data_IF_319633718021
#
_entry.id   IF_319633718021
#
_cell.length_a   1.000
_cell.length_b   1.000
_cell.length_c   1.000
_cell.angle_alpha   90.00
_cell.angle_beta   90.00
_cell.angle_gamma   90.00
#
_symmetry.space_group_name_H-M   'P 1'
#
loop_
_entity.id
_entity.type
_entity.pdbx_description
1 polymer ?
#
# COMPACT_ATOMS: atom_id res chain seq x y z
N UNK A 1 28.15 -14.24 -10.55
CA UNK A 1 28.84 -14.31 -8.96
C UNK A 1 29.97 -15.90 -9.12
N UNK A 2 29.82 -16.37 -9.80
CA UNK A 2 30.99 -17.27 -9.77
C UNK A 2 32.35 -16.80 -10.19
N UNK A 3 32.58 -15.76 -10.73
CA UNK A 3 33.94 -14.92 -10.81
C UNK A 3 34.76 -14.14 -9.97
N UNK A 4 33.79 -14.19 -8.91
CA UNK A 4 34.12 -12.96 -7.52
C UNK A 4 35.36 -13.11 -7.09
N UNK A 5 36.50 -12.95 -6.35
CA UNK A 5 37.89 -13.18 -5.75
C UNK A 5 36.66 -13.78 -4.41
N UNK A 6 36.84 -14.74 -3.53
CA UNK A 6 36.02 -15.71 -2.45
C UNK A 6 36.64 -15.37 -1.00
N UNK A 7 36.36 -13.80 -0.76
CA UNK A 7 36.73 -13.27 0.41
C UNK A 7 35.50 -14.01 1.24
N UNK A 8 35.57 -14.76 2.36
CA UNK A 8 34.53 -15.75 2.85
C UNK A 8 33.59 -14.28 3.68
N UNK A 9 32.39 -13.93 3.32
CA UNK A 9 31.52 -13.29 4.59
C UNK A 9 31.34 -14.12 5.37
N UNK A 10 31.64 -14.13 6.53
CA UNK A 10 31.29 -14.54 7.93
C UNK A 10 29.77 -13.61 7.95
N UNK A 11 28.77 -13.50 7.37
CA UNK A 11 27.49 -13.48 7.78
C UNK A 11 26.88 -14.69 8.62
N UNK A 12 26.71 -14.32 9.85
CA UNK A 12 26.22 -14.98 11.07
C UNK A 12 24.58 -14.92 11.01
N UNK A 13 23.78 -14.29 10.01
CA UNK A 13 22.56 -13.70 9.76
C UNK A 13 21.60 -14.68 9.49
N UNK A 14 20.32 -14.50 9.18
CA UNK A 14 19.19 -15.71 9.14
C UNK A 14 18.73 -15.02 7.82
N UNK A 15 18.47 -15.97 6.94
CA UNK A 15 17.18 -15.93 5.91
C UNK A 15 15.88 -15.77 6.24
N UNK A 16 15.66 -14.42 6.24
CA UNK A 16 13.92 -13.89 6.62
C UNK A 16 12.74 -14.06 5.58
N UNK A 17 11.78 -14.90 5.73
CA UNK A 17 10.60 -14.54 5.16
C UNK A 17 9.93 -12.92 5.12
N UNK A 18 10.19 -12.82 3.61
CA UNK A 18 9.52 -11.17 3.36
C UNK A 18 8.39 -11.06 2.59
N UNK A 19 7.09 -9.94 2.76
CA UNK A 19 6.68 -10.13 1.78
C UNK A 19 6.85 -8.88 0.65
N UNK A 20 6.51 -8.48 -0.36
CA UNK A 20 6.30 -7.15 -1.33
C UNK A 20 6.25 -5.97 -0.59
N UNK A 21 5.11 -5.82 0.37
CA UNK A 21 4.75 -4.98 1.19
C UNK A 21 6.02 -4.56 2.02
N UNK A 22 6.22 -5.67 2.92
CA UNK A 22 7.44 -5.69 4.10
C UNK A 22 8.48 -5.13 3.62
N UNK A 23 8.83 -4.89 2.27
CA UNK A 23 10.02 -4.48 1.18
C UNK A 23 10.80 -3.31 2.04
N UNK A 24 9.62 -2.51 3.14
CA UNK A 24 10.27 -1.28 3.67
C UNK A 24 10.87 -0.23 2.54
N UNK A 25 10.02 -0.23 1.15
CA UNK A 25 10.57 0.73 -0.27
C UNK A 25 10.48 2.23 0.32
N UNK A 26 9.15 2.80 0.77
CA UNK A 26 8.97 3.73 1.18
C UNK A 26 9.24 4.46 2.55
N UNK A 27 10.17 3.87 3.24
CA UNK A 27 10.42 4.04 4.65
C UNK A 27 11.81 4.45 4.69
N UNK A 28 12.60 4.54 3.78
CA UNK A 28 13.80 4.69 4.28
C UNK A 28 14.05 6.24 3.95
N UNK A 29 14.76 7.03 5.20
CA UNK A 29 15.08 7.84 5.27
C UNK A 29 16.64 8.15 5.47
N UNK A 30 17.07 8.33 4.39
CA UNK A 30 18.86 8.47 4.33
C UNK A 30 19.30 9.66 3.92
N UNK A 31 19.79 10.62 4.11
CA UNK A 31 20.63 11.89 3.46
C UNK A 31 21.53 11.80 2.82
N UNK A 32 21.65 12.50 1.58
CA UNK A 32 22.35 12.79 0.70
C UNK A 32 22.73 13.91 0.76
N UNK A 33 24.54 13.53 0.82
CA UNK A 33 25.87 14.59 0.96
C UNK A 33 25.89 15.30 -0.20
N UNK A 34 25.63 16.18 -1.02
CA UNK A 34 26.04 17.43 -1.90
C UNK A 34 27.05 18.06 -1.98
N UNK A 35 27.45 18.15 -3.28
CA UNK A 35 29.18 18.54 -3.47
C UNK A 35 29.26 19.52 -4.65
N UNK A 36 29.63 20.89 -4.43
CA UNK A 36 30.31 21.36 -5.56
C UNK A 36 31.25 20.37 -6.79
N UNK A 37 30.38 20.34 -7.91
CA UNK A 37 31.51 19.35 -8.63
C UNK A 37 31.71 20.23 -10.19
N UNK A 38 32.90 20.20 -10.29
CA UNK A 38 33.69 20.87 -11.56
C UNK A 38 33.41 20.42 -12.95
N UNK A 39 33.19 21.15 -13.88
CA UNK A 39 32.34 20.84 -15.59
C UNK A 39 32.72 20.71 -16.42
N UNK A 40 34.21 19.24 -16.17
CA UNK A 40 35.46 19.34 -17.40
C UNK A 40 34.78 20.20 -18.70
N UNK A 41 35.34 20.64 -20.08
CA UNK A 41 34.97 20.78 -21.14
C UNK A 41 34.60 19.01 -21.57
N UNK A 42 33.62 19.55 -22.24
CA UNK A 42 32.73 17.88 -23.39
C UNK A 42 32.51 17.24 -22.11
N UNK A 43 32.05 17.28 -20.63
CA UNK A 43 31.57 16.05 -19.71
C UNK A 43 30.29 15.66 -20.08
N UNK A 44 29.95 14.34 -20.44
CA UNK A 44 28.78 13.92 -20.99
C UNK A 44 28.33 14.17 -22.38
N UNK A 45 29.38 14.37 -23.41
CA UNK A 45 29.45 14.54 -24.44
C UNK A 45 29.07 13.08 -25.44
N UNK A 46 29.10 12.71 -26.70
CA UNK A 46 29.76 11.78 -27.18
C UNK A 46 30.57 11.26 -27.10
N UNK A 47 31.91 12.22 -27.08
CA UNK A 47 33.31 12.14 -27.63
C UNK A 47 34.17 11.73 -25.99
N UNK A 48 33.20 12.03 -24.81
CA UNK A 48 33.49 11.98 -23.72
C UNK A 48 32.55 12.01 -22.17
N UNK A 49 32.36 10.76 -22.72
CA UNK A 49 31.60 9.69 -21.73
C UNK A 49 32.55 9.45 -20.10
N UNK A 50 32.23 9.59 -18.97
CA UNK A 50 32.74 9.57 -18.09
C UNK A 50 32.74 7.35 -17.93
N UNK A 51 33.79 7.12 -17.76
CA UNK A 51 33.84 5.31 -17.24
C UNK A 51 32.81 4.60 -16.92
N UNK A 52 32.12 3.99 -17.15
CA UNK A 52 30.89 3.40 -16.88
C UNK A 52 31.54 2.80 -15.25
N UNK A 53 30.36 2.96 -14.47
CA UNK A 53 30.24 1.81 -13.40
C UNK A 53 30.17 -0.14 -13.66
N UNK A 54 31.10 -0.86 -13.36
CA UNK A 54 30.68 -2.21 -14.32
C UNK A 54 30.07 -2.83 -13.35
N UNK A 55 29.05 -3.72 -13.86
CA UNK A 55 28.05 -4.94 -12.82
C UNK A 55 28.81 -6.46 -13.32
N UNK A 56 28.77 -7.12 -13.07
CA UNK A 56 29.20 -8.72 -13.36
C UNK A 56 28.39 -8.68 -14.29
N UNK A 57 28.84 -9.97 -14.97
CA UNK A 57 28.05 -10.42 -15.89
C UNK A 57 26.68 -11.12 -15.53
N UNK A 58 25.25 -10.84 -16.67
CA UNK A 58 24.25 -10.89 -16.14
C UNK A 58 23.69 -9.92 -15.68
N UNK A 59 24.28 -9.08 -14.50
CA UNK A 59 23.56 -8.13 -13.66
C UNK A 59 23.47 -6.82 -14.79
N UNK A 60 22.16 -6.44 -14.67
CA UNK A 60 21.51 -5.00 -15.07
C UNK A 60 20.74 -3.88 -13.89
N UNK A 61 21.44 -2.46 -14.28
CA UNK A 61 20.89 -1.30 -13.64
C UNK A 61 19.40 -1.09 -13.61
N UNK A 62 18.35 -0.95 -13.27
CA UNK A 62 17.14 -0.56 -13.18
C UNK A 62 16.95 1.14 -12.62
N UNK A 63 16.73 1.67 -13.64
CA UNK A 63 15.44 3.21 -12.42
C UNK A 63 14.05 3.25 -12.60
N UNK A 64 13.39 2.90 -11.49
CA UNK A 64 12.44 2.57 -11.01
C UNK A 64 11.54 4.25 -11.96
N UNK A 65 10.21 3.75 -12.64
CA UNK A 65 9.55 5.47 -12.48
C UNK A 65 9.52 6.76 -11.39
N UNK A 66 9.69 5.77 -10.58
CA UNK A 66 9.70 7.05 -9.00
C UNK A 66 11.01 7.33 -8.67
N UNK A 67 11.94 6.74 -9.69
CA UNK A 67 13.31 7.56 -9.62
C UNK A 67 14.65 6.36 -8.70
N UNK A 68 13.89 5.41 -7.73
CA UNK A 68 15.26 4.31 -7.00
C UNK A 68 15.85 3.88 -7.86
N UNK A 69 17.09 3.20 -7.52
CA UNK A 69 17.95 2.36 -8.57
C UNK A 69 17.46 1.06 -8.03
N UNK A 70 17.51 0.12 -8.26
CA UNK A 70 17.95 -1.43 -8.10
C UNK A 70 18.34 -2.46 -9.33
N UNK A 71 18.54 -3.57 -9.12
CA UNK A 71 19.55 -4.42 -9.72
C UNK A 71 18.66 -6.08 -10.07
N UNK A 72 19.08 -6.41 -11.33
CA UNK A 72 17.98 -7.11 -11.82
C UNK A 72 19.06 -8.74 -12.97
N UNK A 73 19.59 -9.44 -12.29
CA UNK A 73 20.18 -10.68 -12.54
C UNK A 73 19.75 -11.29 -13.22
N UNK A 74 20.08 -11.49 -15.03
CA UNK A 74 19.54 -12.72 -15.58
C UNK A 74 20.04 -13.42 -15.98
N UNK A 75 19.33 -15.02 -15.61
CA UNK A 75 20.09 -16.44 -15.54
C UNK A 75 18.82 -17.37 -15.28
N UNK A 76 19.09 -18.83 -15.13
CA UNK A 76 18.75 -19.39 -14.42
C UNK A 76 17.42 -19.20 -13.60
N UNK A 77 17.88 -18.78 -12.67
CA UNK A 77 17.11 -18.12 -11.42
C UNK A 77 17.55 -16.50 -11.72
N UNK A 78 16.20 -16.41 -11.72
CA UNK A 78 16.03 -14.67 -12.08
C UNK A 78 16.07 -13.80 -10.42
N UNK A 79 17.31 -12.85 -10.24
CA UNK A 79 16.85 -12.25 -9.11
C UNK A 79 16.90 -10.64 -9.49
N UNK A 80 15.84 -10.52 -8.41
CA UNK A 80 16.23 -8.77 -8.34
C UNK A 80 16.24 -8.46 -7.07
N UNK A 81 17.13 -6.98 -6.92
CA UNK A 81 16.90 -6.39 -5.41
C UNK A 81 17.21 -4.82 -5.57
N UNK A 82 17.08 -4.48 -4.10
CA UNK A 82 17.49 -3.02 -3.96
C UNK A 82 18.61 -2.77 -3.57
N UNK A 83 19.34 -3.55 -3.61
CA UNK A 83 20.21 -3.52 -2.69
C UNK A 83 21.43 -3.17 -3.51
N UNK A 84 22.41 -1.70 -3.35
CA UNK A 84 23.30 -1.05 -4.28
C UNK A 84 24.85 -1.69 -4.65
N UNK A 85 24.59 -2.32 -6.09
CA UNK A 85 25.82 -3.61 -6.11
C UNK A 85 26.92 -3.16 -6.77
N UNK A 86 27.47 -1.15 -6.87
CA UNK A 86 28.63 -0.86 -7.13
C UNK A 86 29.17 -0.90 -5.79
N UNK A 87 28.84 -1.27 -4.49
CA UNK A 87 29.96 -1.25 -3.43
C UNK A 87 30.09 -2.88 -3.35
N UNK A 88 31.17 -2.80 -3.95
CA UNK A 88 31.81 -4.54 -3.71
C UNK A 88 31.47 -5.43 -1.90
N UNK A 89 31.36 -4.71 -1.34
CA UNK A 89 30.74 -5.65 -0.10
C UNK A 89 29.36 -6.04 -0.41
N UNK A 90 28.55 -4.98 -0.80
CA UNK A 90 27.05 -5.14 -0.90
C UNK A 90 26.96 -6.59 -2.05
N UNK A 91 27.89 -6.44 -2.91
CA UNK A 91 27.61 -7.18 -4.21
C UNK A 91 27.83 -8.93 -3.34
N UNK A 92 29.06 -8.83 -2.96
CA UNK A 92 29.78 -10.14 -1.90
C UNK A 92 28.39 -10.97 -0.97
N UNK A 93 28.09 -10.01 -0.82
CA UNK A 93 26.88 -10.58 0.14
C UNK A 93 25.66 -11.30 -0.57
N UNK A 94 25.10 -9.92 -1.30
CA UNK A 94 24.19 -10.36 -2.26
C UNK A 94 24.49 -11.93 -2.98
N UNK A 95 25.19 -12.49 -3.67
CA UNK A 95 25.98 -13.34 -4.13
C UNK A 95 25.90 -14.35 -3.18
N UNK A 96 26.35 -14.00 -2.05
CA UNK A 96 26.50 -15.28 -1.18
C UNK A 96 25.15 -16.03 -0.59
N UNK A 97 23.99 -14.83 -0.38
CA UNK A 97 22.89 -14.96 0.07
C UNK A 97 22.02 -15.70 -1.49
N UNK A 98 21.94 -15.23 -2.37
CA UNK A 98 22.06 -16.53 -3.96
C UNK A 98 22.68 -18.20 -3.38
N UNK A 99 23.62 -18.06 -3.36
CA UNK A 99 24.30 -19.49 -3.26
C UNK A 99 23.55 -19.95 -2.11
N UNK A 100 23.35 -19.68 -0.88
CA UNK A 100 22.37 -20.05 -0.02
C UNK A 100 20.93 -20.22 -0.39
N UNK A 101 20.54 -19.31 -0.78
CA UNK A 101 18.93 -20.04 -1.44
C UNK A 101 18.99 -21.35 -2.43
N UNK A 102 20.05 -20.78 -4.05
CA UNK A 102 20.23 -22.38 -4.21
C UNK A 102 20.56 -23.35 -3.77
N UNK A 103 21.36 -23.15 -2.85
CA UNK A 103 21.88 -24.77 -1.66
C UNK A 103 20.02 -24.94 -1.03
N UNK A 104 19.35 -24.33 -0.72
CA UNK A 104 18.14 -24.77 -0.03
C UNK A 104 17.03 -25.00 -1.09
N UNK A 105 16.67 -24.55 -2.03
CA UNK A 105 16.31 -25.10 -3.33
C UNK A 105 16.36 -26.15 -3.31
N UNK A 106 17.79 -26.81 -3.34
CA UNK A 106 17.61 -28.16 -3.86
C UNK A 106 17.56 -29.11 -3.04
N UNK A 107 17.22 -28.82 -1.44
CA UNK A 107 16.86 -29.47 -0.34
C UNK A 107 15.19 -29.38 -0.05
N UNK A 108 14.92 -28.39 -0.72
CA UNK A 108 13.15 -27.85 -0.48
C UNK A 108 12.21 -29.17 -1.29
N UNK A 109 12.72 -29.47 -2.19
CA UNK A 109 12.28 -30.40 -3.34
C UNK A 109 10.85 -29.20 -4.34
N UNK A 110 10.88 -28.04 -3.76
CA UNK A 110 10.08 -27.04 -4.73
C UNK A 110 10.55 -26.59 -6.12
N UNK A 111 9.97 -27.15 -6.83
CA UNK A 111 10.16 -26.74 -8.11
C UNK A 111 9.68 -25.22 -8.63
N UNK A 112 11.29 -24.36 -8.90
CA UNK A 112 11.51 -23.39 -9.17
C UNK A 112 11.43 -23.33 -11.20
N UNK A 113 10.06 -23.26 -11.69
CA UNK A 113 10.43 -22.42 -12.73
C UNK A 113 11.55 -21.52 -13.44
N UNK A 114 11.31 -21.63 -14.87
CA UNK A 114 12.09 -20.09 -15.26
C UNK A 114 11.28 -19.33 -15.35
N UNK A 115 9.87 -18.84 -15.06
CA UNK A 115 9.09 -17.70 -14.79
C UNK A 115 9.30 -17.43 -13.56
N UNK A 116 9.98 -18.29 -12.54
CA UNK A 116 9.81 -17.90 -11.37
C UNK A 116 11.31 -16.63 -11.14
N UNK A 117 11.03 -16.23 -10.22
CA UNK A 117 12.03 -14.37 -9.66
C UNK A 117 12.35 -14.46 -7.96
N UNK A 118 13.24 -14.06 -7.65
CA UNK A 118 14.14 -14.22 -6.55
C UNK A 118 14.27 -12.74 -6.06
N UNK A 119 13.54 -12.08 -4.97
CA UNK A 119 13.84 -10.68 -4.52
C UNK A 119 14.35 -11.03 -3.00
N UNK A 120 15.53 -10.28 -3.44
CA UNK A 120 16.67 -9.80 -1.96
C UNK A 120 17.09 -8.67 -1.41
N UNK A 121 16.28 -8.88 0.06
CA UNK A 121 16.81 -7.61 0.52
C UNK A 121 17.86 -7.76 1.99
N UNK A 122 18.85 -6.72 1.76
CA UNK A 122 20.10 -7.27 2.82
C UNK A 122 19.07 -6.32 3.95
N UNK A 123 19.55 -6.66 5.51
CA UNK A 123 19.35 -6.03 6.58
C UNK A 123 20.37 -6.29 7.44
N UNK A 124 20.88 -5.47 8.02
CA UNK A 124 22.53 -5.33 8.71
C UNK A 124 23.04 -6.89 8.73
N UNK A 125 22.62 -7.80 9.04
CA UNK A 125 23.61 -9.11 8.73
C UNK A 125 22.69 -9.85 8.21
N UNK A 126 21.44 -9.88 8.29
CA UNK A 126 20.08 -11.03 7.94
C UNK A 126 19.96 -10.50 6.35
N UNK A 127 19.19 -11.31 5.54
CA UNK A 127 18.46 -11.22 4.41
C UNK A 127 17.04 -11.44 4.40
N UNK A 128 15.95 -10.48 3.93
CA UNK A 128 14.55 -10.69 3.66
C UNK A 128 14.67 -11.12 2.30
N UNK A 129 13.66 -12.59 2.07
CA UNK A 129 13.50 -13.04 0.78
C UNK A 129 12.07 -13.19 0.28
N UNK A 130 11.77 -13.55 -1.04
CA UNK A 130 10.39 -13.83 -1.46
C UNK A 130 11.01 -14.60 -3.05
N UNK A 131 10.00 -15.53 -3.57
CA UNK A 131 10.13 -15.49 -4.73
C UNK A 131 8.79 -15.23 -5.29
N UNK A 132 8.92 -15.01 -6.66
CA UNK A 132 7.20 -14.56 -7.44
C UNK A 132 7.51 -15.76 -8.63
N UNK A 133 6.22 -15.97 -8.95
CA UNK A 133 6.19 -16.76 -10.20
C UNK A 133 5.55 -15.54 -11.13
N UNK A 134 5.73 -15.94 -12.32
CA UNK A 134 5.33 -14.83 -13.24
C UNK A 134 4.04 -15.71 -14.46
N UNK A 135 4.36 -16.66 -14.15
CA UNK A 135 3.12 -17.00 -14.99
C UNK A 135 2.11 -17.59 -13.96
N UNK A 136 2.07 -17.98 -12.60
CA UNK A 136 0.88 -17.99 -11.90
C UNK A 136 0.27 -16.35 -11.27
N UNK A 137 1.47 -15.72 -11.23
CA UNK A 137 1.04 -14.08 -10.73
C UNK A 137 1.18 -14.63 -8.93
N UNK A 138 1.83 -15.38 -8.77
CA UNK A 138 1.60 -15.32 -6.91
C UNK A 138 3.08 -15.12 -6.47
N UNK A 139 3.01 -14.51 -5.38
CA UNK A 139 4.20 -14.53 -4.30
C UNK A 139 4.07 -15.85 -3.44
N UNK A 140 5.58 -16.70 -3.72
CA UNK A 140 5.45 -17.53 -2.51
C UNK A 140 6.73 -17.73 -1.95
N UNK A 141 7.24 -18.36 -0.58
CA UNK A 141 8.66 -19.08 -0.16
C UNK A 141 8.98 -20.42 -0.47
N UNK A 142 10.01 -20.84 0.26
CA UNK A 142 10.64 -22.38 -0.09
C UNK A 142 10.00 -22.87 1.35
N UNK A 143 9.52 -22.23 2.52
CA UNK A 143 9.14 -22.87 3.53
C UNK A 143 7.84 -22.56 3.62
N UNK A 144 7.08 -23.09 4.78
CA UNK A 144 5.46 -23.09 5.33
C UNK A 144 5.14 -21.94 5.53
N UNK A 145 4.46 -20.95 5.80
CA UNK A 145 3.95 -19.71 6.59
C UNK A 145 2.80 -20.14 7.22
N UNK A 146 2.48 -19.36 8.13
CA UNK A 146 0.88 -19.07 8.46
C UNK A 146 0.69 -17.58 7.56
N UNK A 147 -0.19 -16.87 7.93
CA UNK A 147 -0.48 -15.97 7.26
C UNK A 147 -0.64 -14.54 8.15
N UNK A 148 -0.26 -15.08 9.60
CA UNK A 148 -0.05 -14.09 10.87
C UNK A 148 1.44 -13.96 11.02
N UNK A 149 2.59 -14.62 10.66
CA UNK A 149 3.65 -14.71 10.83
C UNK A 149 4.54 -13.53 9.66
N UNK A 150 3.52 -13.70 8.37
CA UNK A 150 4.09 -12.58 7.31
C UNK A 150 2.77 -11.69 7.50
N UNK A 151 2.57 -11.40 8.38
CA UNK A 151 1.56 -10.29 8.45
C UNK A 151 0.52 -10.26 7.33
N UNK A 152 0.15 -11.11 6.37
CA UNK A 152 -1.20 -10.78 5.68
C UNK A 152 -2.20 -11.20 5.90
N UNK A 153 -3.34 -10.52 5.30
CA UNK A 153 -4.89 -10.90 6.05
C UNK A 153 -5.20 -11.98 6.37
N UNK A 154 -5.90 -12.20 7.46
CA UNK A 154 -6.83 -13.68 7.97
C UNK A 154 -7.56 -14.18 6.30
N UNK A 155 -7.79 -15.05 5.98
CA UNK A 155 -9.01 -15.25 5.00
C UNK A 155 -9.71 -16.87 5.17
N UNK A 156 -10.89 -16.63 4.14
CA UNK A 156 -11.29 -17.84 5.25
C UNK A 156 -11.43 -18.54 4.09
N UNK A 157 -11.08 -18.84 2.92
CA UNK A 157 -10.72 -19.96 2.11
C UNK A 157 -9.33 -19.83 0.99
N UNK A 158 -9.40 -20.94 0.75
CA UNK A 158 -7.89 -21.23 -0.31
C UNK A 158 -8.22 -20.20 -1.85
N UNK A 159 -9.12 -20.20 -1.73
CA UNK A 159 -9.10 -19.28 -3.16
C UNK A 159 -9.14 -17.59 -2.51
N UNK A 160 -9.49 -17.27 -1.50
CA UNK A 160 -8.87 -15.62 -1.38
C UNK A 160 -7.65 -15.40 -0.85
N UNK A 161 -6.99 -16.85 -0.17
CA UNK A 161 -5.08 -16.84 -0.21
C UNK A 161 -4.35 -16.62 -1.66
N UNK A 162 -5.26 -17.47 -2.85
CA UNK A 162 -4.61 -17.18 -3.79
C UNK A 162 -4.61 -15.57 -4.33
N UNK A 163 -5.37 -14.62 -4.25
CA UNK A 163 -6.04 -13.13 -4.65
C UNK A 163 -4.70 -12.50 -3.66
N UNK A 164 -4.61 -13.07 -2.46
CA UNK A 164 -3.63 -12.21 -1.68
C UNK A 164 -2.19 -12.64 -2.43
N UNK A 165 -1.99 -13.39 -2.50
CA UNK A 165 -0.74 -14.06 -2.84
C UNK A 165 -0.51 -13.47 -4.24
N UNK A 166 -1.50 -13.14 -5.37
CA UNK A 166 -1.87 -12.24 -6.55
C UNK A 166 -1.43 -10.97 -6.26
N UNK A 167 -2.05 -10.03 -5.44
CA UNK A 167 -1.73 -8.42 -5.01
C UNK A 167 -0.52 -8.76 -4.96
N UNK A 168 0.46 -9.60 -3.88
CA UNK A 168 1.74 -9.35 -3.20
C UNK A 168 2.40 -9.62 -5.05
N UNK A 169 2.21 -10.25 -5.60
CA UNK A 169 3.03 -10.01 -7.38
C UNK A 169 2.72 -9.04 -7.60
N UNK A 170 1.56 -8.34 -7.67
CA UNK A 170 1.52 -7.29 -8.62
C UNK A 170 2.48 -6.15 -7.91
N UNK A 171 2.25 -6.14 -6.44
CA UNK A 171 3.39 -5.04 -5.84
C UNK A 171 4.62 -5.10 -5.93
N UNK A 172 5.35 -6.77 -6.40
CA UNK A 172 6.36 -6.96 -6.73
C UNK A 172 6.78 -6.32 -8.24
N UNK A 173 5.71 -6.18 -8.79
CA UNK A 173 6.23 -6.35 -10.57
C UNK A 173 5.82 -5.11 -10.57
N UNK A 174 5.41 -4.19 -10.11
CA UNK A 174 5.14 -2.44 -9.45
C UNK A 174 6.33 -2.03 -9.20
N UNK A 175 7.16 -2.63 -8.25
CA UNK A 175 8.19 -2.05 -6.93
C UNK A 175 9.35 -2.17 -8.29
N UNK A 176 9.33 -3.56 -9.04
CA UNK A 176 10.50 -3.74 -9.93
C UNK A 176 10.16 -3.76 -11.62
N UNK A 177 9.15 -2.99 -12.58
CA UNK A 177 8.69 -3.05 -13.56
C UNK A 177 9.38 -2.56 -15.02
N UNK A 178 10.96 -2.26 -14.88
CA UNK A 178 11.68 -1.88 -16.28
C UNK A 178 12.34 -3.56 -16.13
N UNK A 179 13.03 -4.47 -15.39
CA UNK A 179 12.93 -5.43 -16.08
C UNK A 179 12.50 -6.18 -16.42
N UNK A 180 11.26 -6.69 -16.29
CA UNK A 180 9.83 -7.50 -16.30
C UNK A 180 9.40 -7.11 -17.82
N UNK A 181 9.78 -9.04 -18.51
CA UNK A 181 9.43 -8.71 -19.74
C UNK A 181 8.07 -7.91 -20.20
N UNK A 182 7.45 -7.37 -21.50
CA UNK A 182 6.54 -7.19 -21.55
C UNK A 182 5.42 -7.52 -21.61
N UNK A 183 4.29 -7.33 -20.78
CA UNK A 183 3.07 -7.83 -20.37
C UNK A 183 2.35 -7.81 -21.47
N UNK A 184 1.53 -9.48 -21.28
CA UNK A 184 0.88 -10.15 -22.02
C UNK A 184 -0.85 -9.12 -22.60
N UNK A 185 -1.03 -8.94 -23.44
CA UNK A 185 -1.93 -7.84 -23.59
C UNK A 185 -3.31 -8.40 -23.23
N UNK A 186 -3.33 -9.49 -22.44
CA UNK A 186 -4.36 -9.94 -22.17
C UNK A 186 -4.76 -9.43 -20.42
N UNK A 187 -3.76 -9.08 -19.84
CA UNK A 187 -4.02 -8.68 -18.61
C UNK A 187 -4.16 -7.33 -18.93
N UNK A 188 -3.49 -6.08 -19.79
CA UNK A 188 -4.53 -5.12 -20.39
C UNK A 188 -5.67 -4.76 -20.16
N UNK A 189 -6.34 -5.56 -21.32
CA UNK A 189 -7.57 -5.95 -21.76
C UNK A 189 -8.77 -6.24 -20.59
N UNK A 190 -8.34 -7.32 -19.68
CA UNK A 190 -8.75 -7.99 -18.81
C UNK A 190 -9.32 -6.23 -17.36
N UNK A 191 -8.34 -5.69 -17.18
CA UNK A 191 -8.32 -4.41 -16.25
C UNK A 191 -8.79 -3.24 -17.56
N UNK A 192 -9.14 -3.28 -18.38
CA UNK A 192 -10.02 -2.21 -19.08
C UNK A 192 -10.95 -3.02 -19.03
N UNK A 193 -11.79 -4.39 -19.04
CA UNK A 193 -12.90 -4.86 -19.12
C UNK A 193 -13.19 -4.64 -17.09
N UNK A 194 -12.47 -4.88 -16.35
CA UNK A 194 -13.24 -4.34 -15.13
C UNK A 194 -13.17 -2.99 -14.52
N UNK A 195 -12.49 -2.28 -15.15
CA UNK A 195 -13.00 -0.91 -15.17
C UNK A 195 -14.08 -0.38 -16.00
N UNK A 196 -14.48 -1.18 -17.30
CA UNK A 196 -15.57 -0.73 -17.70
C UNK A 196 -17.26 -0.99 -16.77
N UNK A 197 -17.02 -2.51 -16.57
CA UNK A 197 -18.06 -3.45 -15.57
C UNK A 197 -17.59 -2.13 -14.06
N UNK A 198 -16.92 -1.60 -13.52
CA UNK A 198 -16.69 -0.74 -12.48
C UNK A 198 -17.63 0.65 -12.75
N UNK A 199 -17.64 1.59 -13.82
CA UNK A 199 -17.85 2.15 -14.25
C UNK A 199 -19.27 1.81 -14.67
N UNK A 200 -19.66 1.08 -15.31
CA UNK A 200 -21.50 0.93 -15.15
C UNK A 200 -21.70 0.73 -13.90
N UNK A 201 -21.45 -0.28 -12.98
CA UNK A 201 -22.03 -0.27 -11.64
C UNK A 201 -22.18 0.58 -10.77
N UNK A 202 -21.25 1.78 -11.00
CA UNK A 202 -21.47 2.95 -10.26
C UNK A 202 -22.17 3.81 -11.06
N UNK A 203 -22.67 3.93 -12.33
CA UNK A 203 -23.59 4.62 -12.70
C UNK A 203 -25.32 3.95 -12.28
N UNK A 204 -25.21 3.06 -12.03
CA UNK A 204 -26.42 2.07 -12.45
C UNK A 204 -27.22 1.70 -11.08
N UNK A 205 -25.74 1.49 -10.16
CA UNK A 205 -25.82 1.42 -8.70
C UNK A 205 -26.03 2.36 -7.64
N UNK A 206 -26.21 2.90 -6.70
CA UNK A 206 -26.16 3.41 -5.51
C UNK A 206 -24.77 2.78 -4.33
N UNK A 207 -25.19 1.70 -4.60
CA UNK A 207 -24.67 0.82 -3.48
C UNK A 207 -23.65 0.18 -4.57
N UNK A 208 -22.86 -0.19 -5.78
CA UNK A 208 -22.14 -0.30 -5.96
C UNK A 208 -20.62 -0.87 -4.72
N UNK A 209 -20.27 -2.01 -4.90
CA UNK A 209 -18.90 -1.85 -4.44
C UNK A 209 -17.70 -1.81 -5.21
N UNK A 210 -17.61 -1.48 -6.10
CA UNK A 210 -16.64 -0.81 -6.61
C UNK A 210 -15.63 0.33 -5.86
N UNK A 211 -13.91 0.51 -5.79
CA UNK A 211 -13.23 0.58 -5.27
C UNK A 211 -13.24 2.28 -6.07
N UNK A 212 -13.49 2.24 -7.46
CA UNK A 212 -13.55 3.64 -7.62
C UNK A 212 -14.92 4.56 -8.68
N UNK A 213 -15.32 5.98 -8.09
CA UNK A 213 -16.21 6.61 -8.71
C UNK A 213 -16.73 6.86 -10.31
N UNK A 214 -17.59 6.64 -10.51
CA UNK A 214 -17.43 6.48 -12.20
C UNK A 214 -16.77 7.50 -12.98
N UNK A 215 -16.49 8.92 -12.43
CA UNK A 215 -15.28 9.75 -12.90
C UNK A 215 -14.04 9.38 -12.87
N UNK A 216 -13.87 8.39 -12.07
CA UNK A 216 -12.34 7.80 -11.60
C UNK A 216 -12.15 6.65 -12.66
N UNK A 217 -13.00 6.11 -12.78
CA UNK A 217 -13.08 4.78 -13.85
C UNK A 217 -12.76 5.61 -15.20
N UNK A 218 -13.85 6.62 -15.71
CA UNK A 218 -13.17 7.14 -17.18
C UNK A 218 -11.83 7.36 -16.97
N UNK A 219 -11.13 8.33 -16.03
CA UNK A 219 -10.18 8.96 -16.16
C UNK A 219 -9.00 7.19 -16.30
N UNK A 220 -9.23 6.58 -15.71
CA UNK A 220 -8.50 5.08 -15.64
C UNK A 220 -8.48 4.63 -16.93
N UNK A 221 -9.62 3.97 -17.30
CA UNK A 221 -9.94 4.11 -18.84
C UNK A 221 -9.18 4.82 -19.99
N UNK A 222 -9.15 5.82 -19.74
CA UNK A 222 -8.37 6.88 -20.80
C UNK A 222 -6.87 6.45 -20.81
N UNK A 223 -6.37 6.19 -19.16
CA UNK A 223 -5.07 5.89 -19.15
C UNK A 223 -4.59 4.83 -20.11
N UNK A 224 -5.42 3.59 -19.30
CA UNK A 224 -5.30 2.19 -19.60
C UNK A 224 -5.32 2.16 -21.39
N UNK A 225 -5.83 3.02 -22.37
CA UNK A 225 -6.54 2.58 -23.37
C UNK A 225 -5.17 3.39 -24.09
N UNK A 226 -4.41 4.24 -23.97
CA UNK A 226 -3.40 4.80 -23.80
C UNK A 226 -2.11 3.79 -23.46
N UNK A 227 -2.25 3.10 -22.98
CA UNK A 227 -1.27 1.82 -22.44
C UNK A 227 -0.60 1.14 -23.82
N UNK A 228 -1.83 0.74 -24.76
CA UNK A 228 -2.03 -0.23 -25.44
C UNK A 228 -0.67 -0.28 -26.41
N UNK A 229 -0.64 1.80 -26.49
CA UNK A 229 0.33 1.93 -27.65
C UNK A 229 1.82 1.62 -27.30
N UNK A 230 1.87 1.28 -25.39
CA UNK A 230 3.43 1.82 -25.40
C UNK A 230 3.66 0.33 -24.59
N UNK A 231 2.95 -1.03 -24.51
CA UNK A 231 2.88 -1.85 -23.73
C UNK A 231 4.49 -2.56 -23.29
N UNK A 232 5.19 -2.11 -23.81
CA UNK A 232 6.72 -2.93 -23.61
C UNK A 232 7.57 -2.04 -22.60
N UNK A 233 7.06 -0.60 -22.16
CA UNK A 233 7.65 0.39 -21.39
C UNK A 233 7.43 0.02 -20.04
N UNK A 234 8.22 0.08 -19.28
CA UNK A 234 8.53 -0.49 -17.74
C UNK A 234 7.28 0.49 -17.43
N UNK A 235 6.96 1.95 -17.70
CA UNK A 235 6.20 2.96 -17.25
C UNK A 235 4.77 2.77 -17.36
N UNK A 236 4.32 1.61 -18.15
CA UNK A 236 3.15 1.09 -18.24
C UNK A 236 2.99 -0.35 -17.39
N UNK A 237 4.04 -1.10 -17.48
CA UNK A 237 3.69 -2.23 -16.40
C UNK A 237 3.82 -1.68 -15.24
N UNK A 238 4.15 -0.48 -15.22
CA UNK A 238 4.09 0.28 -13.48
C UNK A 238 3.05 0.29 -13.32
N UNK A 239 2.29 1.25 -14.58
CA UNK A 239 0.31 1.66 -14.17
C UNK A 239 -0.23 0.66 -13.99
N UNK A 240 0.11 -0.43 -14.95
CA UNK A 240 -1.08 -1.89 -14.90
C UNK A 240 -0.38 -2.56 -13.47
N UNK A 241 0.55 -2.86 -12.84
CA UNK A 241 0.86 -3.65 -12.05
C UNK A 241 -0.13 -2.66 -10.51
N UNK A 242 0.11 -1.69 -10.04
CA UNK A 242 -0.55 -0.90 -9.42
C UNK A 242 -1.73 -1.13 -9.52
N UNK A 243 -2.38 -0.79 -10.44
CA UNK A 243 -3.80 -0.59 -10.94
C UNK A 243 -4.55 -1.95 -10.38
N UNK A 244 -3.59 -2.95 -11.03
CA UNK A 244 -4.18 -4.76 -10.33
C UNK A 244 -3.89 -5.34 -8.78
N UNK A 245 -2.57 -4.26 -8.19
CA UNK A 245 -2.29 -5.05 -6.88
C UNK A 245 -3.92 -3.77 -5.91
N UNK A 246 -4.42 -2.51 -6.49
CA UNK A 246 -5.31 -2.35 -6.17
C UNK A 246 -6.52 -2.82 -5.65
N UNK A 247 -6.58 -3.27 -6.78
CA UNK A 247 -7.91 -4.78 -7.05
C UNK A 247 -7.92 -5.78 -6.40
N UNK A 248 -6.89 -6.30 -6.34
CA UNK A 248 -6.62 -7.76 -6.13
C UNK A 248 -7.12 -7.57 -4.31
N UNK A 249 -6.41 -6.33 -3.49
CA UNK A 249 -6.54 -5.73 -2.31
C UNK A 249 -7.70 -5.90 -2.06
N UNK A 250 -9.01 -5.24 -3.15
CA UNK A 250 -10.09 -5.11 -3.37
C UNK A 250 -11.09 -6.22 -3.08
N UNK A 251 -10.51 -7.10 -3.73
CA UNK A 251 -11.37 -8.31 -4.31
C UNK A 251 -11.60 -9.03 -2.69
N UNK A 252 -10.42 -9.33 -1.92
CA UNK A 252 -9.70 -9.79 -1.00
C UNK A 252 -11.31 -9.18 0.07
N UNK A 253 -11.20 -7.95 0.29
CA UNK A 253 -11.77 -7.30 1.20
C UNK A 253 -13.70 -7.43 0.62
N UNK A 254 -14.12 -7.45 -0.18
CA UNK A 254 -15.01 -8.12 -0.35
C UNK A 254 -15.76 -9.36 -0.57
N UNK A 255 -14.75 -10.37 -0.38
CA UNK A 255 -14.62 -11.38 -0.47
C UNK A 255 -14.85 -11.92 -2.05
N UNK A 256 -14.54 -11.35 -2.70
CA UNK A 256 -14.78 -11.55 -4.59
C UNK A 256 -14.87 -13.07 -4.58
N UNK A 257 -15.89 -13.87 -5.60
CA UNK A 257 -15.68 -15.26 -5.94
C UNK A 257 -16.26 -16.47 -4.73
N UNK A 258 -16.30 -16.02 -3.57
CA UNK A 258 -16.82 -16.72 -2.74
C UNK A 258 -18.54 -16.61 -2.48
N UNK A 259 -18.80 -17.61 -1.55
CA UNK A 259 -20.34 -18.03 -1.24
C UNK A 259 -21.16 -16.33 -0.40
N UNK A 260 -20.20 -15.94 0.76
CA UNK A 260 -20.20 -14.63 1.47
C UNK A 260 -20.14 -12.96 0.63
N UNK A 261 -20.06 -13.32 -0.43
CA UNK A 261 -19.49 -12.15 -1.50
C UNK A 261 -20.19 -10.84 -0.89
N UNK A 262 -19.31 -9.94 -0.72
CA UNK A 262 -19.90 -8.45 -0.77
C UNK A 262 -20.57 -8.38 -1.94
N UNK A 263 -22.36 -7.73 -2.13
CA UNK A 263 -23.24 -7.31 -3.67
C UNK A 263 -23.44 -5.75 -3.08
N UNK A 264 -23.43 -5.59 -1.91
CA UNK A 264 -23.82 -4.06 -1.81
C UNK A 264 -22.59 -3.57 -0.65
N UNK A 265 -22.48 -2.19 -0.86
CA UNK A 265 -21.84 -1.68 0.18
C UNK A 265 -22.13 -1.82 1.30
N UNK A 266 -23.45 -1.14 1.86
CA UNK A 266 -23.79 -1.50 2.98
C UNK A 266 -24.18 -2.63 3.50
N UNK A 267 -23.66 -3.62 2.82
CA UNK A 267 -24.32 -5.42 3.65
C UNK A 267 -22.85 -5.59 4.42
N UNK A 268 -23.29 -6.06 5.39
CA UNK A 268 -22.25 -6.63 6.56
C UNK A 268 -21.91 -8.15 6.30
N UNK A 269 -20.89 -8.43 5.90
CA UNK A 269 -20.47 -9.87 5.34
C UNK A 269 -19.34 -10.28 6.82
N UNK A 270 -19.15 -9.39 7.36
CA UNK A 270 -18.24 -9.81 8.55
C UNK A 270 -18.88 -10.22 9.68
N UNK A 271 -18.73 -10.73 10.44
CA UNK A 271 -18.73 -11.18 11.85
C UNK A 271 -18.50 -10.84 13.06
N UNK A 272 -18.71 -9.02 13.07
CA UNK A 272 -17.84 -8.42 14.49
C UNK A 272 -19.03 -8.57 15.75
N UNK A 273 -18.05 -9.52 16.65
CA UNK A 273 -18.91 -9.60 17.98
C UNK A 273 -18.86 -8.55 18.28
N UNK A 274 -19.84 -7.13 18.46
CA UNK A 274 -19.69 -6.23 19.01
C UNK A 274 -19.95 -5.99 20.29
N UNK A 275 -19.23 -5.92 21.11
CA UNK A 275 -19.89 -5.16 22.51
C UNK A 275 -20.74 -4.33 22.48
N UNK A 276 -21.87 -4.08 21.91
CA UNK A 276 -22.87 -3.09 21.97
C UNK A 276 -23.11 -2.69 23.63
N UNK A 277 -21.85 -1.59 24.16
CA UNK A 277 -22.52 -1.02 25.30
C UNK A 277 -23.73 0.20 24.78
N UNK A 278 -25.00 -0.62 25.21
CA UNK A 278 -26.46 -0.24 24.75
C UNK A 278 -26.60 0.83 25.46
N UNK A 279 -26.32 0.85 27.21
CA UNK A 279 -26.48 1.68 28.08
C UNK A 279 -25.60 3.42 27.25
N UNK A 280 -24.17 3.08 27.56
CA UNK A 280 -23.41 4.07 26.85
C UNK A 280 -24.08 5.20 25.47
N UNK A 281 -24.61 4.05 24.59
CA UNK A 281 -25.26 5.11 23.14
C UNK A 281 -26.89 5.69 23.93
N UNK A 282 -27.19 5.18 25.21
CA UNK A 282 -28.56 6.10 25.12
C UNK A 282 -28.28 7.95 26.17
N UNK A 283 -27.21 7.46 27.20
CA UNK A 283 -26.19 8.90 27.45
C UNK A 283 -25.98 9.29 26.68
N UNK A 284 -25.26 9.18 25.37
CA UNK A 284 -24.48 10.17 24.55
C UNK A 284 -25.99 10.79 24.15
N UNK A 285 -27.11 9.69 23.18
CA UNK A 285 -28.08 9.93 22.88
C UNK A 285 -28.85 11.07 23.69
N UNK A 286 -29.00 11.05 24.69
CA UNK A 286 -29.87 12.14 25.50
C UNK A 286 -29.09 13.41 25.73
N UNK A 287 -27.83 13.48 26.34
CA UNK A 287 -26.64 14.38 26.50
C UNK A 287 -26.70 15.54 25.08
N UNK A 288 -26.87 14.63 23.58
CA UNK A 288 -26.69 15.70 22.37
C UNK A 288 -27.80 15.44 21.86
N UNK A 289 -29.30 15.40 22.27
CA UNK A 289 -30.68 16.21 21.96
C UNK A 289 -30.53 14.64 20.66
N UNK A 290 -30.32 13.51 20.77
CA UNK A 290 -30.20 12.85 19.21
C UNK A 290 -29.01 12.79 18.26
N UNK A 291 -28.68 13.43 18.51
CA UNK A 291 -27.78 14.13 17.20
C UNK A 291 -26.25 13.40 17.33
N UNK A 292 -26.24 12.74 18.28
CA UNK A 292 -25.02 11.72 18.11
C UNK A 292 -25.59 10.44 18.32
N UNK A 293 -26.74 10.07 18.22
CA UNK A 293 -27.41 8.63 17.51
C UNK A 293 -27.23 8.97 15.93
N UNK A 294 -27.65 10.15 15.38
CA UNK A 294 -27.96 10.60 14.16
C UNK A 294 -26.41 10.53 13.21
N UNK A 295 -25.31 11.19 14.07
CA UNK A 295 -23.80 11.29 13.12
C UNK A 295 -23.49 9.19 13.50
N UNK A 296 -23.65 8.84 14.41
CA UNK A 296 -23.41 7.20 14.38
C UNK A 296 -24.17 6.83 13.81
N UNK A 297 -25.01 6.60 13.48
CA UNK A 297 -26.27 6.22 12.25
C UNK A 297 -25.24 6.09 10.78
N UNK A 298 -24.91 7.52 10.92
CA UNK A 298 -24.46 8.24 9.38
C UNK A 298 -22.70 7.27 9.36
N UNK A 299 -22.54 7.41 10.27
CA UNK A 299 -21.07 7.13 10.75
C UNK A 299 -20.58 5.48 10.47
N UNK A 300 -22.02 4.40 10.81
CA UNK A 300 -22.29 3.39 10.36
C UNK A 300 -22.40 2.79 9.14
N UNK A 301 -23.51 3.78 8.55
CA UNK A 301 -23.49 3.36 6.97
C UNK A 301 -22.27 3.54 5.85
N UNK A 302 -21.53 4.66 6.80
CA UNK A 302 -20.13 5.03 5.68
C UNK A 302 -19.14 3.99 6.05
N UNK A 303 -18.94 3.67 7.21
CA UNK A 303 -18.12 2.43 7.75
C UNK A 303 -18.57 0.75 8.11
N UNK A 304 -18.89 0.47 7.14
CA UNK A 304 -19.53 -1.25 7.35
C UNK A 304 -18.45 -1.87 7.24
N UNK A 305 -18.38 -2.69 8.19
CA UNK A 305 -16.84 -3.97 8.35
C UNK A 305 -15.58 -3.43 8.21
N UNK A 306 -15.81 -2.00 8.67
CA UNK A 306 -14.55 -1.25 8.94
C UNK A 306 -13.51 -0.73 6.79
N UNK A 307 -14.93 -0.74 6.11
CA UNK A 307 -14.35 -0.55 5.00
C UNK A 307 -15.24 0.68 5.22
N UNK A 308 -13.91 1.51 4.33
CA UNK A 308 -14.64 3.07 3.90
C UNK A 308 -14.34 3.26 2.40
N UNK A 309 -15.12 3.41 1.47
CA UNK A 309 -15.17 4.00 0.40
C UNK A 309 -14.79 5.38 0.22
N UNK A 310 -13.76 6.01 -0.64
CA UNK A 310 -13.62 7.31 -0.15
C UNK A 310 -14.15 8.84 -0.54
N UNK A 311 -14.84 7.77 -1.87
CA UNK A 311 -15.91 8.79 -2.73
C UNK A 311 -17.30 9.21 -2.08
N UNK A 312 -17.71 8.15 -0.30
CA UNK A 312 -18.53 8.36 0.21
C UNK A 312 -17.92 9.27 1.52
N UNK A 313 -16.86 8.94 2.27
CA UNK A 313 -16.03 9.58 2.87
C UNK A 313 -15.87 10.83 3.24
N UNK A 314 -15.45 11.26 1.75
CA UNK A 314 -15.00 12.87 1.67
C UNK A 314 -16.38 13.26 1.84
N UNK A 315 -17.30 13.58 1.41
CA UNK A 315 -18.84 14.31 1.11
C UNK A 315 -19.31 13.93 2.78
N UNK A 316 -19.42 12.91 3.11
CA UNK A 316 -19.40 12.62 4.38
C UNK A 316 -19.11 13.47 5.81
N UNK A 317 -17.29 13.26 5.77
CA UNK A 317 -16.86 14.78 6.93
C UNK A 317 -16.69 15.80 6.55
N UNK A 318 -16.91 16.16 5.18
CA UNK A 318 -17.37 17.67 4.93
C UNK A 318 -18.68 17.92 5.53
N UNK A 319 -19.46 17.28 5.40
CA UNK A 319 -21.09 17.72 5.94
C UNK A 319 -20.77 18.13 7.28
N UNK A 320 -20.24 16.49 8.16
CA UNK A 320 -19.83 16.80 9.52
C UNK A 320 -19.37 18.18 10.12
N UNK A 321 -18.04 18.34 9.03
CA UNK A 321 -16.99 19.85 9.44
C UNK A 321 -17.89 21.25 9.22
N UNK A 322 -18.90 21.15 8.36
CA UNK A 322 -19.69 22.45 7.69
C UNK A 322 -21.14 22.52 9.46
N UNK A 323 -21.28 21.02 9.61
CA UNK A 323 -22.29 21.18 10.43
C UNK A 323 -21.71 21.52 12.12
N UNK A 324 -20.72 21.32 12.05
CA UNK A 324 -19.76 21.63 13.57
C UNK A 324 -19.51 23.74 13.14
N UNK A 325 -18.98 23.72 12.20
CA UNK A 325 -18.92 25.48 12.12
C UNK A 325 -19.92 26.03 12.28
N UNK A 326 -21.31 25.20 11.45
CA UNK A 326 -22.90 26.14 11.71
C UNK A 326 -23.52 26.37 13.17
N UNK A 327 -22.77 25.14 13.72
CA UNK A 327 -23.17 24.91 15.60
C UNK A 327 -21.82 26.01 16.07
N UNK A 328 -21.26 25.96 16.01
CA UNK A 328 -19.97 27.04 16.74
C UNK A 328 -20.37 28.47 16.73
N UNK A 329 -20.66 28.78 15.19
CA UNK A 329 -20.75 30.52 14.96
C UNK A 329 -22.55 30.56 15.78
N UNK A 330 -23.46 29.55 15.91
CA UNK A 330 -25.10 30.54 16.37
C UNK A 330 -24.42 30.12 18.16
N UNK A 331 -23.47 28.83 18.55
CA UNK A 331 -23.24 29.08 19.82
C UNK A 331 -22.79 30.38 20.35
N UNK A 332 -21.69 30.44 19.39
CA UNK A 332 -20.81 32.30 19.40
C UNK A 332 -21.96 33.55 19.56
N UNK A 333 -22.76 33.66 18.71
CA UNK A 333 -23.71 34.49 18.61
C UNK A 333 -25.01 34.27 19.58
N UNK A 334 -25.09 33.20 20.54
CA UNK A 334 -25.86 33.21 20.97
C UNK A 334 -25.19 33.72 22.47
N UNK A 335 -24.27 33.13 22.60
CA UNK A 335 -23.53 33.70 23.92
C UNK A 335 -23.40 35.17 23.59
N UNK A 336 -23.11 35.65 23.09
CA UNK A 336 -23.49 37.55 22.42
C UNK A 336 -24.15 38.13 22.71
N UNK A 337 -25.08 37.65 22.61
CA UNK A 337 -26.93 37.92 22.61
C UNK A 337 -27.44 37.40 23.98
N UNK A 338 -27.00 36.58 25.06
CA UNK A 338 -27.31 36.63 26.13
C UNK A 338 -26.31 37.71 26.81
N UNK A 339 -24.98 37.68 26.80
CA UNK A 339 -24.20 39.02 27.18
C UNK A 339 -25.10 40.69 27.42
N UNK A 340 -25.63 40.84 26.39
CA UNK A 340 -26.34 41.53 25.92
C UNK A 340 -27.63 41.77 27.08
N UNK A 341 -28.04 41.09 27.49
CA UNK A 341 -29.49 40.87 28.55
C UNK A 341 -28.69 41.02 29.59
N UNK A 342 -28.77 42.34 30.43
CA UNK A 342 -28.48 42.38 31.80
C UNK A 342 -28.88 41.92 33.21
N UNK A 343 -27.94 42.10 33.82
CA UNK A 343 -28.71 40.96 35.21
C UNK A 343 -29.94 41.08 35.94
N UNK A 344 -30.19 40.15 35.76
CA UNK A 344 -31.65 39.85 37.01
C UNK A 344 -31.87 38.52 36.93
N UNK A 345 -31.71 37.86 38.03
CA UNK A 345 -31.71 36.78 39.04
C UNK A 345 -30.16 35.87 38.69
N UNK A 346 -29.45 35.75 39.22
CA UNK A 346 -29.15 34.35 40.34
C UNK A 346 -27.73 34.52 40.81
N UNK A 347 -28.23 35.15 42.30
CA UNK A 347 -26.79 34.97 42.66
C UNK A 347 -26.93 34.07 44.04
N UNK A 348 -26.37 32.85 43.85
CA UNK A 348 -25.42 32.16 44.84
C UNK A 348 -25.13 30.88 44.28
N UNK A 349 -23.63 30.98 44.45
CA UNK A 349 -22.54 29.64 44.55
C UNK A 349 -21.68 29.57 42.96
N UNK A 350 -20.50 30.24 44.13
CA UNK A 350 -19.74 30.63 43.61
C UNK A 350 -18.88 28.95 44.18
N UNK A 351 -18.21 28.07 42.80
CA UNK A 351 -17.54 27.25 43.34
C UNK A 351 -17.25 26.77 42.06
N UNK A 352 -15.62 26.41 41.79
CA UNK A 352 -15.07 25.98 40.14
C UNK A 352 -14.77 26.24 38.90
N UNK A 353 -13.59 26.89 38.97
CA UNK A 353 -12.90 27.45 37.64
C UNK A 353 -12.99 26.11 36.78
N UNK A 354 -13.37 26.33 35.57
CA UNK A 354 -13.36 25.50 34.14
C UNK A 354 -12.31 26.78 33.48
N UNK A 355 -11.44 26.18 32.92
CA UNK A 355 -9.97 26.61 31.65
C UNK A 355 -11.46 26.35 30.49
N UNK A 356 -10.72 27.52 29.61
CA UNK A 356 -11.75 27.51 28.01
C UNK A 356 -10.33 26.40 27.32
N UNK A 357 -10.61 25.33 27.09
CA UNK A 357 -9.97 24.49 26.15
C UNK A 357 -10.33 24.83 24.99
N UNK A 358 -9.11 25.80 24.28
CA UNK A 358 -9.02 25.81 23.25
C UNK A 358 -8.49 24.26 22.17
N UNK A 359 -9.13 23.92 21.48
CA UNK A 359 -8.92 22.96 20.45
C UNK A 359 -8.43 23.46 19.14
N UNK A 360 -7.03 23.49 19.29
CA UNK A 360 -6.32 23.38 18.13
C UNK A 360 -6.51 22.92 16.88
N UNK A 361 -6.95 23.41 15.58
CA UNK A 361 -7.11 22.00 14.54
C UNK A 361 -5.80 21.73 14.13
N UNK A 362 -5.96 20.54 14.17
CA UNK A 362 -5.17 19.57 13.53
C UNK A 362 -5.38 18.66 12.27
N UNK A 363 -4.89 18.91 11.07
CA UNK A 363 -5.07 18.43 10.16
C UNK A 363 -5.36 16.90 9.98
N UNK A 364 -6.04 16.15 9.46
CA UNK A 364 -6.67 14.87 9.38
C UNK A 364 -5.91 14.31 8.20
N UNK A 365 -5.10 13.53 8.42
CA UNK A 365 -4.39 12.30 7.36
C UNK A 365 -4.97 11.00 7.86
N UNK A 366 -5.19 10.62 6.65
CA UNK A 366 -6.10 8.92 6.20
C UNK A 366 -5.18 8.05 7.04
N UNK A 367 -5.63 7.21 8.18
CA UNK A 367 -4.62 5.91 8.80
C UNK A 367 -5.69 4.89 8.44
N UNK A 368 -4.78 3.62 7.92
CA UNK A 368 -5.40 2.33 7.90
C UNK A 368 -4.91 1.88 9.40
N UNK A 369 -5.77 1.10 9.87
CA UNK A 369 -5.28 0.04 11.27
C UNK A 369 -4.54 -0.43 11.24
N UNK A 370 -3.12 -0.50 11.80
CA UNK A 370 -2.30 -1.60 11.90
C UNK A 370 -1.27 -1.28 11.89
N UNK A 371 0.04 -0.46 12.91
CA UNK A 371 1.02 -0.53 13.27
C UNK A 371 1.02 0.07 14.51
N UNK A 372 1.37 -0.64 15.74
CA UNK A 372 1.40 -0.27 16.75
C UNK A 372 3.22 0.19 17.04
N UNK A 373 4.04 1.51 16.98
CA UNK A 373 4.83 1.87 18.07
C UNK A 373 5.27 2.92 17.23
N UNK A 374 5.69 4.19 18.47
CA UNK A 374 5.76 5.59 18.10
C UNK A 374 6.77 6.19 17.55
N UNK A 375 7.27 7.09 16.68
CA UNK A 375 8.14 8.37 16.83
C UNK A 375 7.68 9.09 15.61
N UNK A 376 7.45 9.98 16.08
CA UNK A 376 7.15 11.23 15.40
C UNK A 376 7.83 12.14 15.29
N UNK A 377 8.25 12.95 14.09
CA UNK A 377 8.28 13.97 13.85
C UNK A 377 9.09 14.86 12.56
#
# INVERSE_FOLDING_TARGET
CKDLPSGEPESQGQLKPVTSHGSGRYETSTFVETYVMDIPPGLFTTFKEPEPQYLPPGWSAHVHPEGNIYFALDGPLRVVTNAYLYRGTTLQRVCHWIEQIQKLLLQSGVTVTENAELFLMLEAEDCGYYLVDHATRTQFWLESFDTEKLDLPAVSTQSQLKIVLEELYWVHVEHFPMHVKPLPTEILDDIIYIFSHGLCDQMTSHVSTFNFSARECEVFLNLLQRCRGNINSGHTTWIIARLWSILDAHKVLIHHGQEQARLSRDQYIVFNPELKHRWLSLIMALITFKTSGHHLARLNDVFVDHIVYIHQWKPFISDCLQQWRSTTYVVSNSASTCESAGPTFCRHSQDSCAYPLVLRSSSFFTVQPGCTSPSWC
#
